data_IF_880053990460
#
_entry.id   IF_880053990460
#
_cell.length_a   1.000
_cell.length_b   1.000
_cell.length_c   1.000
_cell.angle_alpha   90.00
_cell.angle_beta   90.00
_cell.angle_gamma   90.00
#
_symmetry.space_group_name_H-M   'P 1'
#
loop_
_entity.id
_entity.type
_entity.pdbx_description
1 polymer ?
#
# COMPACT_ATOMS: atom_id res chain seq x y z
N UNK A 1 -29.07 -39.68 -58.00
CA UNK A 1 -28.00 -39.08 -57.10
C UNK A 1 -27.66 -38.05 -57.26
N UNK A 2 -28.97 -37.17 -56.45
CA UNK A 2 -28.87 -36.63 -55.07
C UNK A 2 -27.79 -35.50 -54.84
N UNK A 3 -28.03 -33.99 -54.85
CA UNK A 3 -27.32 -32.85 -55.04
C UNK A 3 -26.96 -32.36 -53.25
N UNK A 4 -27.10 -33.79 -52.59
CA UNK A 4 -26.43 -33.91 -51.05
C UNK A 4 -25.52 -33.89 -50.72
N UNK A 5 -24.44 -34.29 -51.64
CA UNK A 5 -23.11 -34.43 -51.19
C UNK A 5 -21.85 -32.98 -51.62
N UNK A 6 -22.50 -32.33 -52.10
CA UNK A 6 -21.79 -30.95 -51.90
C UNK A 6 -21.89 -29.94 -50.70
N UNK A 7 -22.48 -30.55 -49.99
CA UNK A 7 -23.33 -29.46 -48.72
C UNK A 7 -22.79 -30.46 -46.76
N UNK A 8 -21.61 -31.61 -47.12
CA UNK A 8 -21.08 -31.56 -46.51
C UNK A 8 -19.15 -31.31 -46.46
N UNK A 9 -18.77 -30.08 -45.95
CA UNK A 9 -17.69 -29.65 -46.16
C UNK A 9 -18.13 -27.70 -45.41
N UNK A 10 -19.38 -27.78 -45.15
CA UNK A 10 -19.91 -26.38 -43.95
C UNK A 10 -20.00 -26.89 -42.08
N UNK A 11 -19.21 -27.36 -41.84
CA UNK A 11 -19.52 -27.30 -40.28
C UNK A 11 -18.29 -27.35 -39.20
N UNK A 12 -17.45 -26.15 -38.62
CA UNK A 12 -17.36 -26.16 -37.58
C UNK A 12 -15.63 -26.04 -37.54
N UNK A 13 -15.11 -24.91 -37.90
CA UNK A 13 -14.33 -24.59 -36.87
C UNK A 13 -14.27 -22.84 -36.56
N UNK A 14 -13.78 -22.64 -35.29
CA UNK A 14 -14.17 -21.76 -34.86
C UNK A 14 -13.55 -20.22 -35.17
N UNK A 15 -14.08 -19.23 -35.29
CA UNK A 15 -13.16 -17.80 -35.27
C UNK A 15 -12.46 -18.11 -34.03
N UNK A 16 -11.29 -17.50 -34.46
CA UNK A 16 -10.23 -17.42 -33.23
C UNK A 16 -10.80 -15.57 -33.28
N UNK A 17 -11.81 -15.73 -32.10
CA UNK A 17 -11.83 -14.56 -31.05
C UNK A 17 -10.47 -14.61 -30.70
N UNK A 18 -9.70 -13.15 -30.65
CA UNK A 18 -8.88 -12.91 -29.26
C UNK A 18 -9.64 -12.31 -28.26
N UNK A 19 -9.98 -12.97 -27.45
CA UNK A 19 -10.18 -12.55 -26.56
C UNK A 19 -9.05 -12.18 -25.85
N UNK A 20 -9.19 -10.77 -25.44
CA UNK A 20 -8.14 -9.64 -24.85
C UNK A 20 -8.69 -10.34 -23.57
N UNK A 21 -7.55 -11.22 -23.20
CA UNK A 21 -7.99 -11.37 -21.69
C UNK A 21 -6.39 -10.17 -21.61
N UNK A 22 -7.62 -9.39 -20.93
CA UNK A 22 -6.70 -8.33 -20.04
C UNK A 22 -5.82 -9.26 -19.02
N UNK A 23 -4.44 -8.75 -19.35
CA UNK A 23 -3.45 -9.79 -18.31
C UNK A 23 -3.54 -8.78 -17.05
N UNK A 24 -4.50 -8.74 -15.88
CA UNK A 24 -3.95 -8.62 -14.63
C UNK A 24 -3.35 -9.56 -14.19
N UNK A 25 -1.55 -8.86 -14.36
CA UNK A 25 -0.35 -9.15 -13.60
C UNK A 25 -0.80 -8.77 -12.01
N UNK A 26 -1.26 -9.57 -11.33
CA UNK A 26 -1.69 -9.39 -10.15
C UNK A 26 -0.61 -9.13 -9.68
N UNK A 27 -0.59 -7.75 -8.71
CA UNK A 27 -0.52 -7.00 -8.12
C UNK A 27 -0.04 -7.40 -6.47
N UNK A 28 -0.18 -8.45 -6.32
CA UNK A 28 -0.05 -9.44 -4.65
C UNK A 28 1.04 -9.23 -4.19
N UNK A 29 2.28 -8.99 -4.64
CA UNK A 29 3.64 -8.35 -3.88
C UNK A 29 3.16 -7.37 -3.36
N UNK A 30 3.05 -6.14 -3.87
CA UNK A 30 2.51 -4.53 -3.13
C UNK A 30 1.45 -4.82 -2.05
N UNK A 31 0.22 -5.95 -2.19
CA UNK A 31 -0.13 -5.74 -1.23
C UNK A 31 0.24 -6.15 0.36
N UNK A 32 0.91 -6.76 0.29
CA UNK A 32 2.06 -7.28 2.21
C UNK A 32 2.10 -6.66 2.19
N UNK A 33 3.27 -5.22 1.39
CA UNK A 33 4.14 -4.37 2.35
C UNK A 33 3.12 -3.48 2.86
N UNK A 34 1.69 -3.04 2.48
CA UNK A 34 0.55 -2.10 3.12
C UNK A 34 0.47 -2.69 4.41
N UNK A 35 0.19 -4.22 5.27
CA UNK A 35 0.00 -5.12 5.79
C UNK A 35 0.81 -4.52 7.39
N UNK A 36 2.43 -4.23 6.97
CA UNK A 36 3.54 -4.21 7.81
C UNK A 36 3.47 -2.98 8.52
N UNK A 37 2.97 -1.53 7.83
CA UNK A 37 3.17 -0.59 8.87
C UNK A 37 1.92 -0.19 9.91
N UNK A 38 1.26 -1.28 10.76
CA UNK A 38 0.87 -1.05 11.32
C UNK A 38 1.23 -1.57 13.02
N UNK A 39 2.76 -1.68 12.69
CA UNK A 39 3.50 -1.87 13.72
C UNK A 39 3.88 -0.99 14.89
N UNK A 40 3.78 0.41 14.71
CA UNK A 40 4.11 1.20 15.29
C UNK A 40 2.57 2.00 16.57
N UNK A 41 2.02 0.76 16.57
CA UNK A 41 1.04 1.10 18.05
C UNK A 41 1.91 0.23 18.81
N UNK A 42 2.64 0.35 19.06
CA UNK A 42 3.52 -0.48 20.87
C UNK A 42 1.96 -0.22 22.12
N UNK A 43 0.97 -1.18 21.88
CA UNK A 43 0.79 -1.25 23.19
C UNK A 43 0.20 -2.87 23.35
N UNK A 44 -0.05 -4.09 24.28
CA UNK A 44 -0.65 -4.54 24.35
C UNK A 44 -1.14 -5.70 23.67
N UNK A 45 -0.07 -6.73 22.72
CA UNK A 45 -0.14 -8.08 22.68
C UNK A 45 0.56 -9.41 23.58
N UNK A 46 -0.25 -9.41 24.35
CA UNK A 46 0.42 -10.89 24.88
C UNK A 46 0.42 -11.83 24.30
N UNK A 47 1.26 -12.67 24.23
CA UNK A 47 1.88 -13.96 23.84
C UNK A 47 0.95 -14.81 22.74
N UNK A 48 -0.11 -14.55 22.45
CA UNK A 48 -0.93 -15.42 21.22
C UNK A 48 -0.76 -15.31 19.55
N UNK A 49 -0.14 -14.62 19.46
CA UNK A 49 0.42 -13.94 18.15
C UNK A 49 1.55 -13.97 17.02
N UNK A 50 1.81 -15.53 17.47
CA UNK A 50 2.71 -16.37 16.56
C UNK A 50 2.31 -17.11 15.59
N UNK A 51 0.85 -17.59 16.11
CA UNK A 51 0.33 -18.00 14.32
C UNK A 51 -0.69 -17.21 13.39
N UNK A 52 -0.71 -16.00 13.41
CA UNK A 52 -1.63 -15.35 12.90
C UNK A 52 -0.47 -14.32 11.89
N UNK A 53 0.54 -14.09 11.83
CA UNK A 53 1.33 -13.42 11.53
C UNK A 53 2.22 -14.40 10.64
N UNK A 54 2.17 -14.17 8.44
CA UNK A 54 2.62 -14.92 7.99
C UNK A 54 4.24 -14.78 8.25
N UNK A 55 5.00 -15.99 7.84
CA UNK A 55 6.20 -15.99 8.05
C UNK A 55 6.82 -14.75 7.20
N UNK A 56 7.34 -13.45 8.12
CA UNK A 56 8.34 -12.58 7.34
C UNK A 56 9.26 -13.39 5.93
N UNK A 57 9.20 -12.68 4.85
CA UNK A 57 9.87 -13.55 3.96
C UNK A 57 11.60 -13.31 4.33
N UNK A 58 12.48 -14.18 4.44
CA UNK A 58 13.49 -14.11 4.98
C UNK A 58 14.43 -12.80 3.96
N UNK A 59 15.23 -12.09 4.61
CA UNK A 59 16.13 -10.95 5.08
C UNK A 59 15.39 -9.39 4.09
N UNK A 60 15.22 -8.86 5.10
CA UNK A 60 14.93 -7.26 4.31
C UNK A 60 15.90 -6.80 3.13
N UNK A 61 14.99 -6.90 1.81
CA UNK A 61 16.27 -6.66 0.83
C UNK A 61 17.06 -4.97 1.14
N UNK A 62 17.85 -5.13 1.11
CA UNK A 62 18.94 -3.66 0.66
C UNK A 62 19.34 -3.16 -0.94
N UNK A 63 19.13 -1.80 -0.65
CA UNK A 63 19.44 -1.32 -1.88
C UNK A 63 20.31 -1.66 -3.03
N UNK A 64 21.22 -2.50 -2.56
CA UNK A 64 22.39 -3.41 -3.60
C UNK A 64 21.47 -4.50 -3.79
N UNK A 65 20.55 -5.35 -3.07
CA UNK A 65 19.91 -6.62 -3.64
C UNK A 65 18.67 -5.61 -4.60
N UNK A 66 17.82 -4.57 -4.52
CA UNK A 66 17.06 -3.59 -4.95
C UNK A 66 18.03 -3.21 -6.27
N UNK A 67 18.41 -2.68 -6.54
CA UNK A 67 19.42 -2.49 -8.04
C UNK A 67 19.89 -3.66 -8.52
N UNK A 68 20.54 -4.80 -8.21
CA UNK A 68 20.52 -5.98 -9.02
C UNK A 68 19.11 -6.78 -9.35
N UNK A 69 18.27 -6.44 -8.86
CA UNK A 69 16.67 -7.08 -9.27
C UNK A 69 16.37 -6.37 -10.11
N UNK A 70 16.71 -5.35 -10.64
CA UNK A 70 16.26 -4.27 -11.79
C UNK A 70 17.08 -3.91 -12.61
N UNK A 71 18.74 -4.81 -12.68
CA UNK A 71 19.56 -4.25 -13.59
C UNK A 71 20.49 -3.42 -13.80
N UNK A 72 20.56 -2.53 -12.68
CA UNK A 72 21.05 -1.13 -12.39
C UNK A 72 22.19 -1.13 -11.15
N UNK A 73 23.12 -0.45 -11.52
CA UNK A 73 23.99 0.47 -9.93
C UNK A 73 23.16 1.01 -8.88
N UNK A 74 23.98 0.94 -7.98
CA UNK A 74 23.38 0.97 -7.05
C UNK A 74 23.39 2.88 -7.02
N UNK A 75 23.88 3.61 -7.47
CA UNK A 75 24.02 5.17 -8.15
C UNK A 75 22.74 5.35 -9.17
N UNK A 76 23.08 4.44 -10.15
CA UNK A 76 21.73 4.21 -11.06
C UNK A 76 20.22 4.52 -10.22
N UNK A 77 20.21 3.25 -9.39
CA UNK A 77 19.06 2.90 -8.59
C UNK A 77 18.44 4.73 -7.56
N UNK A 78 19.71 4.60 -7.09
CA UNK A 78 19.26 6.09 -5.91
C UNK A 78 19.10 7.25 -6.66
N UNK A 79 19.72 8.00 -7.99
CA UNK A 79 19.45 8.85 -8.63
C UNK A 79 17.59 8.42 -9.26
N UNK A 80 17.62 7.74 -9.52
CA UNK A 80 16.12 6.93 -10.14
C UNK A 80 15.14 7.38 -9.70
N UNK A 81 15.42 7.12 -7.97
CA UNK A 81 14.47 7.47 -7.08
C UNK A 81 14.28 8.20 -6.36
N UNK A 82 15.84 9.51 -6.70
CA UNK A 82 15.70 10.59 -5.87
C UNK A 82 15.98 10.56 -4.28
N UNK A 83 17.05 9.34 -3.77
CA UNK A 83 17.72 9.37 -2.91
C UNK A 83 19.26 9.16 -2.89
N UNK A 84 19.72 10.33 -3.92
CA UNK A 84 21.22 10.41 -4.30
C UNK A 84 21.52 11.66 -3.19
N UNK A 85 20.85 11.85 -2.05
CA UNK A 85 21.07 13.23 -1.28
C UNK A 85 22.48 12.56 -0.28
N UNK A 86 22.67 11.21 0.04
CA UNK A 86 23.71 10.84 0.50
C UNK A 86 23.53 10.07 1.93
N UNK A 87 22.10 10.45 2.09
CA UNK A 87 21.41 9.92 3.41
C UNK A 87 20.89 8.15 3.23
N UNK A 88 21.18 7.74 1.83
CA UNK A 88 20.52 6.18 1.57
C UNK A 88 21.98 5.52 1.33
N UNK A 89 22.18 4.14 1.81
CA UNK A 89 23.60 3.55 1.02
C UNK A 89 23.35 1.79 0.42
N UNK A 90 24.06 1.69 -0.43
CA UNK A 90 23.64 -0.24 -0.78
C UNK A 90 23.55 -0.58 0.40
N UNK A 91 23.68 -0.37 1.92
CA UNK A 91 23.54 -1.49 2.73
C UNK A 91 21.50 -0.89 3.51
N UNK A 92 21.55 -0.27 3.14
CA UNK A 92 20.00 0.74 3.39
C UNK A 92 18.64 -0.16 3.26
N UNK A 93 17.64 -0.16 4.25
CA UNK A 93 16.86 -1.37 4.14
C UNK A 93 15.67 -1.29 3.02
N UNK A 94 15.11 -1.61 2.28
CA UNK A 94 13.93 -1.29 1.77
C UNK A 94 12.79 -0.89 2.61
N UNK A 95 12.89 -0.78 4.13
CA UNK A 95 11.86 -0.54 4.50
C UNK A 95 12.73 1.30 5.06
N UNK A 96 13.91 1.37 5.22
CA UNK A 96 14.53 2.58 5.20
C UNK A 96 14.54 3.22 4.57
N UNK A 97 14.30 3.18 2.76
CA UNK A 97 14.36 4.06 1.27
C UNK A 97 12.83 4.15 1.46
N UNK A 98 11.37 3.49 1.64
CA UNK A 98 10.53 3.77 1.85
C UNK A 98 9.75 5.15 2.15
N UNK A 99 10.24 5.26 3.82
CA UNK A 99 9.80 6.55 3.93
C UNK A 99 10.39 7.63 3.57
N UNK A 100 11.34 7.48 2.67
CA UNK A 100 12.44 8.50 2.11
C UNK A 100 12.01 8.42 0.59
N UNK A 101 11.01 8.12 0.32
CA UNK A 101 9.94 8.36 -1.57
C UNK A 101 9.13 9.48 -1.29
N UNK A 102 9.13 9.87 -2.19
CA UNK A 102 8.75 11.18 -2.78
C UNK A 102 7.35 10.47 -2.86
N UNK A 103 6.09 11.07 -3.45
CA UNK A 103 4.79 10.25 -4.03
C UNK A 103 5.14 10.04 -5.29
N UNK A 104 5.76 10.44 -6.14
CA UNK A 104 6.44 10.20 -7.59
C UNK A 104 7.51 9.21 -7.16
N UNK A 105 7.87 9.74 -6.32
CA UNK A 105 9.17 8.27 -6.48
C UNK A 105 8.36 6.92 -6.23
N UNK A 106 7.74 6.91 -5.11
CA UNK A 106 7.16 5.65 -4.33
C UNK A 106 5.99 5.27 -5.39
N UNK A 107 5.37 6.37 -6.29
CA UNK A 107 4.53 5.64 -7.88
C UNK A 107 5.15 4.85 -8.38
N UNK A 108 6.39 5.76 -8.98
CA UNK A 108 7.25 5.12 -10.20
C UNK A 108 7.82 3.35 -9.01
N UNK A 109 8.40 3.60 -8.12
CA UNK A 109 8.94 2.66 -7.59
C UNK A 109 7.71 1.10 -7.36
N UNK A 110 6.15 1.27 -7.71
CA UNK A 110 5.43 0.45 -7.46
C UNK A 110 4.83 0.36 -9.02
N UNK A 111 5.76 1.16 -10.44
CA UNK A 111 4.87 1.05 -11.45
C UNK A 111 4.03 1.58 -12.09
N UNK A 112 3.52 2.60 -11.04
CA UNK A 112 2.26 3.05 -11.46
C UNK A 112 2.18 4.89 -11.74
N UNK A 113 1.37 5.59 -11.85
CA UNK A 113 1.40 7.09 -11.92
C UNK A 113 1.16 7.39 -10.85
N UNK A 114 1.45 8.50 -10.59
CA UNK A 114 1.20 9.65 -9.23
C UNK A 114 -0.34 9.36 -9.29
N UNK A 115 -0.81 10.06 -10.09
CA UNK A 115 -2.75 9.39 -10.34
C UNK A 115 -2.93 8.30 -9.81
N UNK A 116 -2.79 7.20 -10.51
CA UNK A 116 -3.22 6.16 -9.95
C UNK A 116 -2.83 5.87 -8.54
N UNK A 117 -1.64 6.30 -8.20
CA UNK A 117 -1.24 5.87 -6.76
C UNK A 117 -1.96 6.89 -5.41
N UNK A 118 -2.68 8.03 -6.10
CA UNK A 118 -2.99 8.87 -5.04
C UNK A 118 -4.41 8.60 -5.16
N UNK A 119 -5.27 7.52 -5.94
CA UNK A 119 -6.79 7.29 -6.70
C UNK A 119 -6.71 6.01 -5.69
N UNK A 120 -6.25 5.02 -5.55
CA UNK A 120 -6.11 4.26 -5.13
C UNK A 120 -6.00 4.23 -3.51
N UNK A 121 -5.85 5.41 -2.99
CA UNK A 121 -5.60 5.61 -1.44
C UNK A 121 -6.65 6.90 -1.26
N UNK A 122 -7.04 7.65 -2.10
CA UNK A 122 -8.18 8.62 -2.01
C UNK A 122 -7.33 10.12 -1.47
N UNK A 123 -6.13 9.84 -1.53
CA UNK A 123 -5.56 11.04 -1.11
C UNK A 123 -5.58 12.45 -2.53
N UNK A 124 -6.39 13.64 -1.95
CA UNK A 124 -6.55 14.22 -3.06
C UNK A 124 -5.52 15.71 -2.93
N UNK A 125 -4.98 15.92 -1.71
CA UNK A 125 -4.46 16.61 -1.49
C UNK A 125 -2.76 16.60 -0.98
N UNK A 126 -2.07 15.22 -1.42
CA UNK A 126 -0.64 15.65 -1.80
C UNK A 126 -0.25 16.06 -3.44
N UNK A 127 1.22 16.45 -2.67
CA UNK A 127 2.31 17.07 -4.78
C UNK A 127 2.83 15.78 -4.47
N UNK A 128 3.24 15.84 -5.94
CA UNK A 128 4.81 14.56 -6.11
C UNK A 128 5.43 14.48 -5.73
N UNK A 129 6.08 15.88 -4.92
CA UNK A 129 7.35 15.95 -4.46
C UNK A 129 6.79 15.74 -2.65
N UNK A 130 6.09 15.68 -2.21
CA UNK A 130 5.64 15.51 -0.95
C UNK A 130 6.08 14.26 -0.41
N UNK A 131 6.45 13.94 0.80
CA UNK A 131 6.93 12.58 0.79
C UNK A 131 6.41 11.91 1.41
N UNK A 132 5.89 10.32 0.78
CA UNK A 132 5.25 9.68 1.06
C UNK A 132 3.92 8.72 2.10
N UNK A 133 5.42 9.08 2.77
CA UNK A 133 4.69 9.33 4.45
C UNK A 133 3.89 9.79 4.74
N UNK A 134 4.08 11.27 4.52
CA UNK A 134 3.19 12.44 4.73
C UNK A 134 2.14 12.30 3.60
N UNK A 135 1.95 12.39 2.65
CA UNK A 135 0.73 11.91 2.02
C UNK A 135 0.19 10.51 1.96
N UNK A 136 0.88 9.37 2.87
CA UNK A 136 -0.17 8.32 3.37
C UNK A 136 -1.14 9.16 4.50
N UNK A 137 -0.33 9.87 5.31
CA UNK A 137 -1.10 10.25 6.67
C UNK A 137 -2.18 11.30 5.75
N UNK A 138 -2.79 11.93 5.27
CA UNK A 138 -3.64 12.44 4.07
C UNK A 138 -4.92 11.37 3.77
N UNK A 139 -4.22 9.93 3.69
CA UNK A 139 -5.49 8.73 3.54
C UNK A 139 -6.96 9.04 4.44
N UNK A 140 -8.29 9.27 3.93
CA UNK A 140 -9.36 9.44 4.57
C UNK A 140 -9.22 8.12 5.33
N UNK A 141 -9.85 7.93 6.42
CA UNK A 141 -9.93 6.89 7.42
C UNK A 141 -11.13 5.72 6.91
N UNK A 142 -12.52 6.05 5.53
CA UNK A 142 -12.78 5.31 4.88
C UNK A 142 -11.90 4.26 3.82
N UNK A 143 -10.82 4.73 3.59
CA UNK A 143 -9.83 4.05 2.53
C UNK A 143 -9.19 3.39 3.14
N UNK A 144 -8.62 3.87 4.10
CA UNK A 144 -7.67 2.85 5.19
C UNK A 144 -8.35 1.72 5.65
N UNK A 145 -9.65 2.00 6.48
CA UNK A 145 -10.89 0.77 6.59
C UNK A 145 -10.83 -0.43 5.63
N UNK A 146 -10.76 0.29 4.30
CA UNK A 146 -11.05 -0.59 2.69
C UNK A 146 -9.92 -1.38 2.62
N UNK A 147 -8.54 -0.75 2.99
CA UNK A 147 -7.57 -1.26 2.91
C UNK A 147 -7.03 -2.41 3.89
N UNK A 148 -7.86 -2.20 5.05
CA UNK A 148 -8.30 -3.66 5.96
C UNK A 148 -9.06 -4.82 5.76
N UNK A 149 -9.94 -4.08 4.32
CA UNK A 149 -10.84 -4.86 4.32
C UNK A 149 -12.36 -5.02 5.04
N UNK A 150 -12.12 -4.01 5.75
CA UNK A 150 -13.02 -3.97 6.24
C UNK A 150 -14.21 -2.40 6.55
N UNK A 151 -15.37 -2.65 6.76
CA UNK A 151 -15.90 -1.11 6.62
C UNK A 151 -15.30 -0.01 7.91
N UNK A 152 -15.61 1.46 7.59
CA UNK A 152 -15.61 2.45 8.37
C UNK A 152 -15.96 2.04 9.95
N UNK A 153 -17.10 1.51 10.22
CA UNK A 153 -17.98 1.51 10.95
C UNK A 153 -17.51 0.50 12.02
N UNK A 154 -16.81 0.00 10.90
CA UNK A 154 -16.43 -1.90 11.99
C UNK A 154 -15.08 -1.50 12.93
N UNK A 155 -13.85 -0.44 12.00
CA UNK A 155 -12.95 -0.08 11.92
C UNK A 155 -13.21 0.73 13.06
N UNK A 156 -13.85 1.85 13.13
CA UNK A 156 -14.35 2.50 13.94
C UNK A 156 -14.94 2.36 15.59
N UNK A 157 -16.18 1.10 15.24
CA UNK A 157 -16.45 0.32 16.80
C UNK A 157 -15.36 -0.64 17.23
N UNK A 158 -14.41 -1.31 16.31
CA UNK A 158 -13.59 -2.09 17.01
C UNK A 158 -12.03 -1.32 17.61
N UNK A 159 -12.00 -0.08 17.16
CA UNK A 159 -10.73 0.67 17.87
C UNK A 159 -11.11 1.90 18.95
N UNK A 160 -12.22 1.68 18.97
CA UNK A 160 -13.02 2.39 20.12
C UNK A 160 -12.93 3.99 19.45
N UNK A 161 -12.68 4.33 18.15
CA UNK A 161 -12.55 5.76 18.30
C UNK A 161 -14.12 6.59 18.15
N UNK A 162 -13.25 7.69 18.52
CA UNK A 162 -14.77 8.54 19.61
C UNK A 162 -15.17 9.46 18.08
N UNK A 163 -16.37 10.16 18.25
CA UNK A 163 -17.19 9.81 17.17
C UNK A 163 -17.05 11.50 16.45
N UNK A 164 -16.17 12.17 16.74
CA UNK A 164 -15.48 13.38 16.15
C UNK A 164 -14.29 12.49 14.80
N UNK A 165 -13.72 11.56 14.83
CA UNK A 165 -13.39 10.81 13.88
C UNK A 165 -14.40 10.25 13.02
N UNK A 166 -14.60 10.57 11.83
CA UNK A 166 -15.35 10.53 10.56
C UNK A 166 -14.66 9.77 9.55
N UNK A 167 -15.42 9.19 8.34
CA UNK A 167 -15.41 8.75 6.96
C UNK A 167 -14.01 9.19 6.10
N UNK A 168 -14.15 10.95 6.37
CA UNK A 168 -13.08 11.58 5.67
C UNK A 168 -11.67 12.41 6.21
N UNK A 169 -12.08 11.98 8.18
CA UNK A 169 -11.07 12.58 8.57
C UNK A 169 -9.81 11.57 8.40
N UNK A 170 -8.72 12.47 8.28
CA UNK A 170 -7.38 12.13 7.16
C UNK A 170 -6.51 10.81 8.86
N UNK A 171 -6.02 9.90 8.12
CA UNK A 171 -4.70 9.17 8.95
C UNK A 171 -4.15 9.97 10.73
N UNK A 172 -3.65 11.07 9.82
CA UNK A 172 -2.76 12.22 10.61
C UNK A 172 -3.89 12.86 11.48
N UNK A 173 -4.92 13.27 11.09
CA UNK A 173 -5.82 14.26 11.98
C UNK A 173 -6.51 12.76 12.99
N UNK A 174 -6.85 11.95 12.79
CA UNK A 174 -7.21 10.98 13.26
C UNK A 174 -6.43 10.82 14.68
N UNK A 175 -5.06 10.22 14.07
CA UNK A 175 -4.01 10.60 15.65
C UNK A 175 -3.97 11.33 16.14
N UNK A 176 -4.21 12.56 15.91
CA UNK A 176 -4.23 13.83 16.54
C UNK A 176 -4.75 13.74 17.52
N UNK A 177 -6.39 13.61 16.95
CA UNK A 177 -7.48 12.98 18.09
C UNK A 177 -7.51 12.00 19.03
N UNK A 178 -7.20 11.16 19.01
CA UNK A 178 -6.69 10.07 19.75
C UNK A 178 -5.86 10.47 20.28
N UNK A 179 -4.44 10.99 20.23
CA UNK A 179 -3.91 11.69 21.35
C UNK A 179 -4.19 12.76 21.85
N UNK A 180 -5.19 13.88 21.85
CA UNK A 180 -5.88 14.72 22.35
C UNK A 180 -6.33 13.66 23.52
N UNK A 181 -7.35 13.10 23.30
CA UNK A 181 -8.10 12.63 24.66
C UNK A 181 -7.32 11.82 25.19
N UNK A 182 -6.38 10.69 25.14
CA UNK A 182 -5.62 10.42 26.00
C UNK A 182 -4.83 11.37 26.63
N UNK A 183 -4.55 12.23 26.50
CA UNK A 183 -3.66 13.52 27.12
C UNK A 183 -4.93 13.99 28.26
N UNK A 184 -6.21 14.16 27.92
CA UNK A 184 -7.21 14.67 28.52
C UNK A 184 -7.15 13.97 29.82
N UNK A 185 -7.84 12.53 29.30
CA UNK A 185 -8.25 11.41 30.29
C UNK A 185 -6.94 11.41 31.34
N UNK A 186 -5.71 11.52 31.01
CA UNK A 186 -4.32 11.21 31.64
C UNK A 186 -4.44 12.41 33.00
N UNK A 187 -5.11 13.77 32.10
CA UNK A 187 -4.64 14.97 33.43
C UNK A 187 -5.98 14.48 34.21
N UNK A 188 -7.05 14.11 33.67
CA UNK A 188 -8.40 14.37 34.56
C UNK A 188 -7.98 12.93 35.82
N UNK A 189 -7.87 11.88 35.49
CA UNK A 189 -7.30 10.85 36.56
C UNK A 189 -6.03 11.75 37.23
N UNK A 190 -5.10 12.13 36.94
CA UNK A 190 -4.16 12.47 37.93
C UNK A 190 -4.76 13.62 38.85
N UNK A 191 -5.56 14.17 38.64
CA UNK A 191 -6.38 15.43 39.37
C UNK A 191 -7.38 15.31 40.29
N UNK A 192 -7.70 13.74 40.68
CA UNK A 192 -8.39 13.27 41.75
C UNK A 192 -7.54 12.48 42.68
#
# INVERSE_FOLDING_TARGET
MSEKQARQKRKSEPQREIKKKSAWVSNTVITVIVAAFLCLAGYALKDNIKSILPERPEKEQTVSDLAKARDMSVDEFLAEYGLDGGEVTEKTTESEIMSKLTVANYAKYNNQTTEELLEQYGIESADENMLWQEAYGLMPMSKYAETMGMTFDDLKSQAGMPEEITEKTTLKEAEAIMSQQTKEETAEETAE
#
